data_IF_602023086770
#
_entry.id   IF_602023086770
#
_cell.length_a   1.000
_cell.length_b   1.000
_cell.length_c   1.000
_cell.angle_alpha   90.00
_cell.angle_beta   90.00
_cell.angle_gamma   90.00
#
_symmetry.space_group_name_H-M   'P 1'
#
loop_
_entity.id
_entity.type
_entity.pdbx_description
1 polymer ?
#
# COMPACT_ATOMS: atom_id res chain seq x y z
N UNK A 1 -1.57 21.91 3.97
CA UNK A 1 -1.24 21.90 2.65
C UNK A 1 0.04 21.77 2.61
N UNK A 2 0.73 20.76 2.84
CA UNK A 2 2.17 20.87 2.84
C UNK A 2 2.17 20.94 1.13
N UNK A 3 3.36 21.72 0.50
CA UNK A 3 3.23 21.76 -1.14
C UNK A 3 4.43 20.70 -1.33
N UNK A 4 3.92 20.12 -2.36
CA UNK A 4 5.25 19.41 -3.11
C UNK A 4 6.68 19.64 -3.04
N UNK A 5 7.61 19.30 -2.79
CA UNK A 5 9.43 19.89 -2.43
C UNK A 5 9.36 20.95 -1.64
N UNK A 6 8.89 21.26 -1.00
CA UNK A 6 8.49 22.31 0.62
C UNK A 6 9.82 21.57 1.63
N UNK A 7 9.96 20.70 1.91
CA UNK A 7 10.70 19.98 2.83
C UNK A 7 12.12 20.32 2.44
N UNK A 8 12.65 21.06 1.13
CA UNK A 8 13.78 21.17 1.08
C UNK A 8 14.27 22.40 1.16
N UNK A 9 13.79 23.67 1.07
CA UNK A 9 13.30 24.86 1.63
C UNK A 9 12.76 25.07 3.31
N UNK A 10 12.10 24.47 3.94
CA UNK A 10 11.58 25.08 5.00
C UNK A 10 11.15 23.30 5.74
N UNK A 11 11.73 23.25 7.43
CA UNK A 11 11.57 22.51 8.16
C UNK A 11 10.34 21.83 8.43
N UNK A 12 9.46 20.62 8.45
CA UNK A 12 8.41 19.87 8.26
C UNK A 12 8.37 19.49 9.73
N UNK A 13 7.74 19.47 10.44
CA UNK A 13 7.39 18.69 12.06
C UNK A 13 6.62 17.27 11.89
N UNK A 14 7.31 16.67 12.89
CA UNK A 14 7.06 15.61 12.79
C UNK A 14 5.09 14.54 12.66
N UNK A 15 4.05 15.63 13.30
CA UNK A 15 2.95 15.77 13.47
C UNK A 15 2.56 15.87 11.91
N UNK A 16 3.20 16.25 11.22
CA UNK A 16 2.78 16.54 9.65
C UNK A 16 2.99 15.40 8.79
N UNK A 17 3.59 14.82 8.87
CA UNK A 17 3.69 13.37 8.37
C UNK A 17 3.09 12.65 8.55
N UNK A 18 2.52 11.75 7.34
CA UNK A 18 1.97 10.64 7.45
C UNK A 18 2.87 9.29 7.64
N UNK A 19 2.32 8.67 8.27
CA UNK A 19 3.02 7.54 8.78
C UNK A 19 2.52 5.90 9.02
N UNK A 20 2.58 5.20 8.65
CA UNK A 20 2.01 3.68 8.59
C UNK A 20 1.19 3.53 9.55
N UNK A 21 1.48 3.89 10.74
CA UNK A 21 0.38 3.87 12.54
C UNK A 21 -0.03 4.75 12.35
N UNK A 22 -0.30 5.55 11.68
CA UNK A 22 -1.68 6.32 11.23
C UNK A 22 -2.73 5.68 10.31
N UNK A 23 -2.76 4.87 10.16
CA UNK A 23 -3.44 4.31 8.91
C UNK A 23 -4.95 3.93 9.96
N UNK A 24 -5.85 4.45 9.22
CA UNK A 24 -7.29 4.03 9.78
C UNK A 24 -7.98 2.73 9.91
N UNK A 25 -8.62 2.27 10.27
CA UNK A 25 -9.21 1.15 10.98
C UNK A 25 -9.78 -0.02 9.15
N UNK A 26 -10.86 1.78 8.39
CA UNK A 26 -10.85 1.40 6.81
C UNK A 26 -10.07 0.93 6.28
N UNK A 27 -8.66 1.63 6.32
CA UNK A 27 -7.53 1.26 5.50
C UNK A 27 -6.98 0.16 5.71
N UNK A 28 -6.60 -0.51 6.76
CA UNK A 28 -6.05 -1.84 6.95
C UNK A 28 -6.97 -3.02 7.30
N UNK A 29 -8.48 -2.52 7.03
CA UNK A 29 -9.31 -3.62 6.34
C UNK A 29 -8.75 -3.91 5.38
N UNK A 30 -8.83 -2.83 4.40
CA UNK A 30 -8.66 -2.77 2.72
C UNK A 30 -7.32 -3.55 2.54
N UNK A 31 -6.60 -3.00 3.43
CA UNK A 31 -4.82 -3.69 3.23
C UNK A 31 -5.15 -5.24 3.33
N UNK A 32 -5.66 -5.46 4.46
CA UNK A 32 -5.92 -7.02 4.93
C UNK A 32 -6.60 -7.71 3.90
N UNK A 33 -7.79 -7.23 3.09
CA UNK A 33 -8.80 -7.77 1.73
C UNK A 33 -8.04 -8.47 0.60
N UNK A 34 -7.31 -7.06 0.54
CA UNK A 34 -6.16 -6.99 -0.81
C UNK A 34 -5.09 -8.34 -0.11
N UNK A 35 -4.27 -8.41 0.55
CA UNK A 35 -3.43 -9.60 0.88
C UNK A 35 -4.26 -10.74 0.70
N UNK A 36 -5.26 -10.72 1.64
CA UNK A 36 -5.97 -11.98 1.47
C UNK A 36 -6.41 -12.36 0.26
N UNK A 37 -6.95 -11.48 -0.80
CA UNK A 37 -6.88 -12.17 -2.23
C UNK A 37 -5.70 -12.15 -3.13
N UNK A 38 -4.53 -11.70 -2.81
CA UNK A 38 -3.30 -12.03 -3.07
C UNK A 38 -3.19 -13.44 -2.72
N UNK A 39 -2.80 -13.91 -1.41
CA UNK A 39 -2.79 -14.90 -1.04
C UNK A 39 -3.62 -16.34 -1.41
N UNK A 40 -4.92 -15.88 -1.73
CA UNK A 40 -5.94 -17.10 -1.88
C UNK A 40 -6.09 -17.33 -3.41
N UNK A 41 -5.97 -15.99 -4.45
CA UNK A 41 -6.19 -16.29 -5.46
C UNK A 41 -4.83 -15.88 -6.60
N UNK A 42 -3.85 -15.22 -6.26
CA UNK A 42 -2.65 -14.95 -6.98
C UNK A 42 -1.67 -15.87 -6.81
N UNK A 43 -1.43 -16.01 -5.30
CA UNK A 43 0.00 -16.80 -4.93
C UNK A 43 -0.70 -18.60 -5.53
N UNK A 44 -1.62 -18.95 -5.74
CA UNK A 44 -2.32 -20.77 -5.63
C UNK A 44 -1.72 -20.45 -7.52
N UNK A 45 -2.00 -19.67 -8.49
CA UNK A 45 -2.18 -19.57 -9.15
C UNK A 45 -1.18 -18.99 -10.16
N UNK A 46 0.27 -17.93 -9.63
CA UNK A 46 1.91 -17.69 -9.58
C UNK A 46 2.46 -18.40 -10.88
N UNK A 47 2.62 -19.51 -10.60
CA UNK A 47 2.64 -20.27 -11.78
C UNK A 47 2.81 -20.29 -12.76
N UNK A 48 1.29 -20.57 -12.88
CA UNK A 48 0.64 -20.43 -14.17
C UNK A 48 0.70 -19.45 -14.66
N UNK A 49 0.30 -18.22 -14.01
CA UNK A 49 0.50 -16.89 -14.81
C UNK A 49 2.12 -16.52 -15.09
N UNK A 50 3.03 -16.62 -14.71
CA UNK A 50 4.15 -16.52 -15.13
C UNK A 50 4.54 -17.21 -16.30
N UNK A 51 4.07 -17.95 -16.66
CA UNK A 51 3.87 -18.73 -17.90
C UNK A 51 3.28 -18.38 -18.91
N UNK A 52 2.66 -16.65 -18.79
CA UNK A 52 1.48 -16.83 -19.55
C UNK A 52 0.08 -17.17 -19.64
N UNK A 53 0.14 -17.93 -18.12
CA UNK A 53 -1.47 -19.22 -19.52
C UNK A 53 -2.95 -18.34 -18.36
N UNK A 54 -2.98 -17.53 -19.20
CA UNK A 54 -4.15 -16.99 -18.37
C UNK A 54 -5.70 -17.40 -18.77
N UNK A 55 -5.43 -17.81 -19.34
CA UNK A 55 -7.05 -19.00 -19.39
C UNK A 55 -7.56 -19.77 -18.42
#
# INVERSE_FOLDING_TARGET
MIKGGEFLIKDQEAKDIFIPEEFGEDQLMMASATKEFVEKELDLHRERFEKKDYK
#
